data_IF_054137531709
#
_entry.id   IF_054137531709
#
_cell.length_a   1.000
_cell.length_b   1.000
_cell.length_c   1.000
_cell.angle_alpha   90.00
_cell.angle_beta   90.00
_cell.angle_gamma   90.00
#
_symmetry.space_group_name_H-M   'P 1'
#
loop_
_entity.id
_entity.type
_entity.pdbx_description
1 polymer ?
#
# COMPACT_ATOMS: atom_id res chain seq x y z
N UNK A 1 -10.11 17.32 8.74
CA UNK A 1 -10.36 18.51 7.31
C UNK A 1 -9.87 17.44 6.29
N UNK A 2 -10.42 16.90 5.32
CA UNK A 2 -9.33 16.10 4.60
C UNK A 2 -10.44 16.72 2.81
N UNK A 3 -9.87 18.00 2.48
CA UNK A 3 -9.84 18.30 1.26
C UNK A 3 -8.59 18.00 0.28
N UNK A 4 -8.27 18.28 -0.46
CA UNK A 4 -6.97 18.20 -1.60
C UNK A 4 -7.16 19.74 -1.60
N UNK A 5 -5.59 19.81 -1.00
CA UNK A 5 -5.21 22.05 -1.18
C UNK A 5 -4.28 21.78 -2.47
N UNK A 6 -4.76 22.56 -3.62
CA UNK A 6 -3.37 23.45 -4.76
C UNK A 6 -2.07 23.01 -4.01
N UNK A 7 -1.34 23.06 -3.66
CA UNK A 7 0.34 23.86 -3.15
C UNK A 7 1.30 24.17 -3.91
N UNK A 8 1.98 25.07 -4.28
CA UNK A 8 2.97 25.53 -4.25
C UNK A 8 4.24 24.76 -3.93
N UNK A 9 4.10 23.52 -3.31
CA UNK A 9 4.80 23.45 -2.33
C UNK A 9 6.08 23.18 -1.70
N UNK A 10 4.97 24.54 -1.39
CA UNK A 10 6.24 24.99 0.20
C UNK A 10 4.83 25.59 1.31
N UNK A 11 5.70 25.41 2.57
CA UNK A 11 6.86 24.61 3.16
C UNK A 11 6.31 23.21 2.95
N UNK A 12 7.67 22.46 2.72
CA UNK A 12 7.28 21.16 2.68
C UNK A 12 6.78 20.02 4.43
N UNK A 13 5.91 19.87 3.85
CA UNK A 13 5.27 19.01 5.34
C UNK A 13 5.41 17.70 4.38
N UNK A 14 5.92 16.64 5.92
CA UNK A 14 6.18 15.08 5.82
C UNK A 14 4.99 14.59 5.84
N UNK A 15 4.42 13.78 5.07
CA UNK A 15 3.45 13.18 5.00
C UNK A 15 3.17 12.16 6.38
N UNK A 16 2.09 12.06 7.05
CA UNK A 16 1.17 11.63 8.43
C UNK A 16 0.54 10.73 8.17
N UNK A 17 0.81 9.45 8.19
CA UNK A 17 -0.51 8.65 8.08
C UNK A 17 -1.23 8.42 9.65
N UNK A 18 -2.62 8.85 9.87
CA UNK A 18 -2.73 8.34 11.35
C UNK A 18 -4.06 6.95 10.70
N UNK A 19 -3.62 6.07 11.76
CA UNK A 19 -4.44 4.90 11.24
C UNK A 19 -5.37 4.74 12.74
N UNK A 20 -5.48 5.18 13.81
CA UNK A 20 -5.97 5.40 15.24
C UNK A 20 -6.57 6.86 15.69
N UNK A 21 -7.12 6.44 16.58
CA UNK A 21 -7.89 7.92 17.32
C UNK A 21 -7.07 8.49 18.39
N UNK A 22 -6.06 7.23 18.94
CA UNK A 22 -4.91 7.38 19.51
C UNK A 22 -3.99 8.60 19.27
N UNK A 23 -3.43 9.58 19.98
CA UNK A 23 -2.31 10.60 19.47
C UNK A 23 -1.17 9.98 19.75
N UNK A 24 -0.62 8.86 19.71
CA UNK A 24 0.78 8.78 19.89
C UNK A 24 1.50 7.60 18.50
N UNK A 25 0.82 7.09 17.65
CA UNK A 25 0.76 6.27 16.87
C UNK A 25 1.14 7.14 15.22
N UNK A 26 1.83 8.30 15.11
CA UNK A 26 2.36 8.16 13.84
C UNK A 26 3.40 7.40 13.35
N UNK A 27 2.91 7.09 11.87
CA UNK A 27 3.85 5.86 10.94
C UNK A 27 4.50 7.03 10.56
N UNK A 28 5.71 6.80 10.21
CA UNK A 28 6.82 7.21 9.31
C UNK A 28 7.16 6.86 8.15
N UNK A 29 6.07 6.79 7.65
CA UNK A 29 5.65 5.90 6.13
C UNK A 29 5.69 6.64 5.13
N UNK A 30 6.08 7.58 5.25
CA UNK A 30 6.81 9.13 4.10
C UNK A 30 8.63 8.97 4.17
N UNK A 31 9.02 7.70 4.86
CA UNK A 31 10.90 7.17 4.47
C UNK A 31 10.74 6.01 3.56
N UNK A 32 10.88 6.33 2.21
CA UNK A 32 11.44 5.61 1.21
C UNK A 32 12.47 4.70 1.29
N UNK A 33 12.58 3.97 1.66
CA UNK A 33 13.29 2.44 1.42
C UNK A 33 14.62 3.15 0.05
N UNK A 34 15.97 3.44 0.18
CA UNK A 34 16.56 3.19 -1.05
C UNK A 34 17.36 1.94 -1.23
N UNK A 35 17.74 1.52 -2.18
CA UNK A 35 18.12 0.15 -2.60
C UNK A 35 19.34 0.65 -3.15
N UNK A 36 20.52 0.06 -2.20
CA UNK A 36 21.92 0.53 -2.63
C UNK A 36 22.50 -0.38 -3.68
N UNK A 37 23.59 0.62 -4.61
CA UNK A 37 24.45 -0.89 -5.30
C UNK A 37 24.55 -1.69 -4.49
N UNK A 38 24.60 -3.31 -5.51
CA UNK A 38 25.11 -4.76 -4.69
C UNK A 38 24.22 -4.95 -3.82
N UNK A 39 22.82 -4.28 -3.24
CA UNK A 39 22.06 -5.00 -2.26
C UNK A 39 21.20 -5.98 -3.29
N UNK A 40 20.80 -7.51 -2.53
CA UNK A 40 19.83 -7.85 -3.25
C UNK A 40 18.43 -7.10 -3.33
N UNK A 41 17.70 -7.41 -4.27
CA UNK A 41 16.05 -6.62 -4.43
C UNK A 41 15.21 -7.13 -3.31
N UNK A 42 14.22 -6.03 -2.36
CA UNK A 42 13.63 -6.89 -1.93
C UNK A 42 12.46 -6.20 -2.13
N UNK A 43 10.61 -6.67 -1.92
CA UNK A 43 9.74 -6.56 -2.28
C UNK A 43 8.88 -4.81 -1.39
N UNK A 44 10.25 -4.35 -0.84
CA UNK A 44 10.21 -2.96 0.33
C UNK A 44 11.62 -2.26 -0.34
N UNK A 45 11.48 -2.27 -1.24
CA UNK A 45 12.55 -1.24 -2.16
C UNK A 45 11.66 0.01 -2.77
N UNK A 46 11.53 1.34 -2.51
CA UNK A 46 10.95 1.95 -2.66
C UNK A 46 11.83 2.92 -3.71
N UNK A 47 12.93 2.96 -3.04
CA UNK A 47 13.81 4.06 -4.50
C UNK A 47 15.01 3.67 -5.52
N UNK A 48 15.24 3.09 -5.88
CA UNK A 48 16.88 2.83 -6.45
C UNK A 48 17.15 3.37 -7.84
N UNK A 49 18.39 2.89 -8.07
CA UNK A 49 19.18 3.62 -9.24
C UNK A 49 19.26 2.77 -10.47
N UNK A 50 19.04 3.31 -11.24
CA UNK A 50 19.56 1.87 -12.71
C UNK A 50 20.08 3.00 -13.80
N UNK A 51 21.53 3.14 -13.91
CA UNK A 51 22.73 3.71 -14.12
C UNK A 51 21.45 5.54 -14.44
N UNK A 52 21.63 6.00 -15.31
CA UNK A 52 21.10 7.49 -15.18
C UNK A 52 19.46 7.64 -15.20
N UNK A 53 18.81 6.61 -14.86
CA UNK A 53 17.65 6.34 -14.25
C UNK A 53 17.15 6.49 -13.06
N UNK A 54 16.37 7.45 -11.67
CA UNK A 54 15.79 7.19 -11.18
C UNK A 54 14.65 6.46 -10.91
N UNK A 55 14.51 5.36 -10.01
CA UNK A 55 13.06 4.98 -9.85
C UNK A 55 12.66 4.66 -8.58
N UNK A 56 11.16 5.31 -8.27
CA UNK A 56 10.42 5.96 -7.50
C UNK A 56 9.24 5.14 -7.06
N UNK A 57 8.90 3.76 -6.20
CA UNK A 57 7.36 3.67 -6.13
C UNK A 57 6.93 4.31 -5.01
N UNK A 58 5.48 4.95 -5.14
CA UNK A 58 5.00 5.85 -4.40
C UNK A 58 4.03 4.46 -4.28
N UNK A 59 2.95 4.26 -3.23
CA UNK A 59 1.90 3.56 -2.64
C UNK A 59 0.95 5.16 -3.20
N UNK A 60 -0.34 4.71 -3.75
CA UNK A 60 -1.15 5.60 -4.53
C UNK A 60 -1.87 6.94 -3.44
N UNK A 61 -2.08 6.05 -2.08
CA UNK A 61 -2.26 6.85 -0.68
C UNK A 61 -1.99 7.69 -0.48
N UNK A 62 -0.32 7.58 -0.47
CA UNK A 62 0.82 9.05 -0.47
C UNK A 62 0.68 10.37 -1.01
N UNK A 63 0.17 10.09 -2.12
CA UNK A 63 -0.32 10.96 -3.31
C UNK A 63 -1.52 11.58 -2.83
N UNK A 64 -2.68 10.99 -2.25
CA UNK A 64 -3.88 11.17 -1.76
C UNK A 64 -5.19 10.68 -2.77
N UNK A 65 -4.56 10.15 -3.69
CA UNK A 65 -5.35 9.09 -4.94
C UNK A 65 -6.37 8.63 -4.58
N UNK A 66 -8.04 8.46 -4.89
CA UNK A 66 -8.71 7.25 -4.09
C UNK A 66 -9.30 6.32 -4.90
N UNK A 67 -8.90 6.50 -6.38
CA UNK A 67 -8.99 6.17 -7.64
C UNK A 67 -7.85 6.47 -8.60
N UNK A 68 -6.60 5.72 -8.47
CA UNK A 68 -5.88 5.98 -9.62
C UNK A 68 -6.20 5.56 -10.68
N UNK A 69 -6.79 4.34 -11.27
CA UNK A 69 -7.36 3.63 -12.27
C UNK A 69 -8.42 4.71 -13.46
N UNK A 70 -9.25 5.67 -12.40
CA UNK A 70 -10.17 6.79 -12.83
C UNK A 70 -9.10 7.91 -12.99
N UNK A 71 -8.08 8.26 -12.23
CA UNK A 71 -7.79 9.73 -11.96
C UNK A 71 -8.47 10.43 -10.81
N UNK A 72 -9.09 9.66 -9.70
CA UNK A 72 -9.72 10.62 -9.02
C UNK A 72 -9.04 10.43 -7.63
N UNK A 73 -8.67 11.90 -7.23
CA UNK A 73 -8.62 12.38 -5.85
C UNK A 73 -9.78 13.01 -5.17
N UNK A 74 -9.15 13.09 -3.44
CA UNK A 74 -10.22 13.02 -2.57
C UNK A 74 -10.45 14.70 -2.48
N UNK A 75 -11.75 15.04 -2.90
CA UNK A 75 -12.10 16.33 -2.98
C UNK A 75 -13.46 16.40 -1.74
N UNK A 76 -13.36 16.54 -0.70
CA UNK A 76 -14.39 16.41 -0.02
C UNK A 76 -14.94 17.86 0.50
N UNK A 77 -16.16 18.44 0.05
CA UNK A 77 -16.94 19.84 0.53
C UNK A 77 -17.35 19.25 1.95
N UNK A 78 -16.89 19.99 2.46
CA UNK A 78 -17.64 19.61 4.77
C UNK A 78 -19.48 20.23 4.09
N UNK A 79 -19.69 21.62 3.16
CA UNK A 79 -20.83 21.93 2.85
C UNK A 79 -21.89 21.51 2.14
N UNK A 80 -21.87 19.94 1.64
CA UNK A 80 -22.73 18.89 1.08
C UNK A 80 -22.18 17.67 1.71
N UNK A 81 -23.64 17.36 1.90
CA UNK A 81 -23.73 15.60 2.45
C UNK A 81 -22.77 14.18 2.10
N UNK A 82 -22.17 14.63 0.20
CA UNK A 82 -21.74 13.72 -0.24
C UNK A 82 -20.44 13.98 0.34
N UNK A 83 -19.71 12.82 -0.14
CA UNK A 83 -17.99 12.72 -0.53
C UNK A 83 -17.99 12.90 -1.72
N UNK A 84 -17.08 14.11 -2.15
CA UNK A 84 -16.82 14.17 -3.34
C UNK A 84 -15.53 13.84 -4.01
N UNK A 85 -15.24 13.43 -4.81
CA UNK A 85 -13.93 12.95 -5.48
C UNK A 85 -13.75 14.19 -6.95
N UNK A 86 -12.53 14.60 -7.34
CA UNK A 86 -12.25 15.58 -8.25
C UNK A 86 -11.32 14.45 -9.01
N UNK A 87 -11.42 14.58 -10.67
CA UNK A 87 -10.45 13.89 -11.45
C UNK A 87 -8.80 15.00 -11.38
N UNK A 88 -7.82 14.23 -10.99
CA UNK A 88 -6.30 14.99 -11.21
C UNK A 88 -5.88 15.46 -12.48
N UNK A 89 -5.54 16.47 -12.58
CA UNK A 89 -4.67 16.71 -13.75
C UNK A 89 -2.99 15.97 -13.70
N UNK A 90 -2.96 14.96 -12.78
CA UNK A 90 -1.78 13.89 -12.84
C UNK A 90 -0.60 14.65 -12.26
N UNK A 91 0.19 13.96 -12.34
CA UNK A 91 1.94 14.04 -11.53
C UNK A 91 2.83 15.06 -12.11
N UNK A 92 3.00 15.89 -11.00
CA UNK A 92 4.60 16.71 -11.55
C UNK A 92 5.76 16.35 -10.41
N UNK A 93 6.92 16.15 -10.78
CA UNK A 93 7.76 15.68 -9.82
C UNK A 93 8.59 17.49 -10.05
N UNK A 94 9.35 17.77 -8.46
CA UNK A 94 10.67 18.69 -8.42
C UNK A 94 11.40 18.13 -7.91
N UNK A 95 12.97 17.82 -8.23
CA UNK A 95 14.21 17.39 -7.53
C UNK A 95 14.95 18.72 -7.21
N UNK A 96 15.60 18.43 -6.21
CA UNK A 96 16.27 19.40 -5.84
C UNK A 96 17.73 18.63 -5.35
N UNK A 97 18.85 19.18 -6.00
CA UNK A 97 20.15 18.65 -5.98
C UNK A 97 21.11 19.46 -5.91
N UNK A 98 21.87 19.79 -4.83
CA UNK A 98 23.29 20.82 -4.54
C UNK A 98 22.83 22.63 -5.42
N UNK A 99 21.91 22.96 -4.78
CA UNK A 99 20.99 24.03 -5.15
C UNK A 99 20.15 24.05 -6.77
N UNK A 100 20.69 23.11 -7.55
CA UNK A 100 20.08 22.85 -8.67
C UNK A 100 18.15 22.20 -8.54
N UNK A 101 17.25 22.99 -9.19
CA UNK A 101 15.93 22.49 -9.51
C UNK A 101 15.62 22.05 -10.30
N UNK A 102 15.31 20.78 -11.18
CA UNK A 102 14.38 20.26 -11.75
C UNK A 102 12.75 20.25 -11.54
N UNK A 103 12.34 20.54 -12.86
CA UNK A 103 10.75 20.44 -12.56
C UNK A 103 10.72 19.20 -13.10
N UNK A 104 9.74 18.88 -13.48
CA UNK A 104 8.57 17.89 -14.56
C UNK A 104 7.60 18.63 -15.17
N UNK A 105 7.32 17.78 -16.63
CA UNK A 105 5.85 18.23 -16.82
C UNK A 105 4.57 17.31 -16.16
N UNK A 106 3.55 17.74 -16.32
CA UNK A 106 2.84 17.27 -15.52
C UNK A 106 2.73 15.64 -16.22
N UNK A 107 2.75 14.44 -15.61
CA UNK A 107 2.64 13.40 -15.88
C UNK A 107 1.01 12.43 -16.17
N UNK A 108 0.53 12.44 -17.15
CA UNK A 108 -0.99 12.21 -16.98
C UNK A 108 -1.45 10.78 -17.76
N UNK A 109 -2.00 9.67 -17.39
CA UNK A 109 -2.37 8.35 -17.93
C UNK A 109 -3.71 8.27 -18.22
N UNK A 110 -4.12 7.37 -19.07
CA UNK A 110 -5.09 6.42 -19.50
C UNK A 110 -5.33 5.29 -18.62
N UNK A 111 -7.21 5.79 -17.76
CA UNK A 111 -7.67 5.29 -17.61
C UNK A 111 -7.67 3.75 -17.57
N UNK A 112 -7.47 3.16 -16.54
CA UNK A 112 -7.58 1.66 -16.90
C UNK A 112 -8.99 1.02 -16.10
N UNK A 113 -10.01 0.07 -16.52
CA UNK A 113 -11.16 -0.10 -15.85
C UNK A 113 -11.07 -1.94 -16.39
N UNK A 114 -10.22 -2.46 -17.12
CA UNK A 114 -10.42 -3.40 -17.48
C UNK A 114 -9.96 -4.69 -16.87
N UNK A 115 -10.19 -5.76 -16.97
CA UNK A 115 -9.69 -6.85 -15.97
C UNK A 115 -8.65 -7.10 -16.84
N UNK A 116 -6.93 -7.35 -17.07
CA UNK A 116 -6.60 -8.31 -17.69
C UNK A 116 -7.61 -9.49 -17.81
N UNK A 117 -6.98 -10.22 -19.15
CA UNK A 117 -7.78 -11.93 -19.31
C UNK A 117 -6.87 -12.83 -18.37
N UNK A 118 -8.30 -13.26 -17.34
CA UNK A 118 -7.70 -14.30 -16.12
C UNK A 118 -8.22 -16.16 -16.64
N UNK A 119 -7.06 -16.89 -16.65
CA UNK A 119 -7.14 -18.03 -16.23
C UNK A 119 -7.41 -18.74 -14.81
N UNK A 120 -8.71 -19.39 -15.00
CA UNK A 120 -8.41 -20.31 -13.29
C UNK A 120 -6.54 -21.12 -13.22
N UNK A 121 -6.09 -21.08 -12.33
CA UNK A 121 -5.20 -21.68 -11.28
C UNK A 121 -5.19 -22.13 -10.35
N UNK A 122 -5.19 -23.39 -10.26
CA UNK A 122 -4.79 -23.80 -8.87
C UNK A 122 -3.17 -23.70 -7.95
N UNK A 123 -3.71 -22.92 -7.20
CA UNK A 123 -2.48 -22.21 -5.86
C UNK A 123 -1.53 -23.42 -5.63
N UNK A 124 -0.50 -23.40 -5.52
CA UNK A 124 0.68 -24.60 -5.39
C UNK A 124 0.23 -24.92 -3.53
N UNK A 125 -0.16 -23.59 -2.87
CA UNK A 125 -0.47 -23.98 -1.59
C UNK A 125 -1.46 -25.15 -1.66
N UNK A 126 -2.31 -25.60 -2.25
CA UNK A 126 -4.00 -25.76 -1.83
C UNK A 126 -3.67 -27.45 -1.79
N UNK A 127 -2.07 -27.61 -2.50
CA UNK A 127 -1.73 -29.06 -1.93
C UNK A 127 -1.53 -29.06 -0.58
N UNK A 128 -0.36 -28.45 -0.25
CA UNK A 128 -0.17 -28.21 1.05
C UNK A 128 -0.99 -27.89 2.37
N UNK A 129 -2.31 -27.43 1.98
CA UNK A 129 -3.51 -27.07 2.75
C UNK A 129 -4.49 -28.34 2.81
N UNK A 130 -4.47 -28.72 2.00
CA UNK A 130 -5.48 -29.64 1.56
C UNK A 130 -4.85 -31.02 2.48
N UNK A 131 -3.33 -31.48 2.61
CA UNK A 131 -2.43 -32.47 3.13
C UNK A 131 -2.72 -32.09 4.03
N UNK A 132 -2.33 -30.93 4.87
CA UNK A 132 -2.42 -30.53 6.47
C UNK A 132 -3.98 -30.41 6.78
N UNK A 133 -5.14 -30.15 6.25
CA UNK A 133 -6.91 -29.96 6.74
C UNK A 133 -6.74 -31.63 6.83
N UNK A 134 -6.49 -32.92 6.23
CA UNK A 134 -6.94 -34.02 6.34
C UNK A 134 -6.15 -34.60 7.52
N UNK A 135 -5.04 -34.36 8.00
CA UNK A 135 -4.68 -34.31 9.32
C UNK A 135 -4.94 -33.95 10.49
N UNK A 136 -5.73 -32.93 10.56
CA UNK A 136 -6.55 -32.29 11.51
C UNK A 136 -7.64 -33.15 11.72
N UNK A 137 -8.57 -33.51 10.47
CA UNK A 137 -9.81 -34.43 10.80
C UNK A 137 -9.70 -35.68 11.38
N UNK A 138 -8.23 -36.35 11.01
CA UNK A 138 -8.30 -37.54 11.51
C UNK A 138 -7.95 -38.02 12.79
N UNK A 139 -8.16 -36.97 13.78
CA UNK A 139 -7.66 -37.23 14.90
C UNK A 139 -9.13 -37.16 15.64
N UNK A 140 -10.01 -38.20 16.29
CA UNK A 140 -10.79 -38.15 17.16
C UNK A 140 -10.41 -37.82 18.21
N UNK A 141 -11.20 -37.01 19.33
CA UNK A 141 -10.62 -36.35 20.99
C UNK A 141 -10.54 -37.59 21.64
N UNK A 142 -9.44 -38.49 21.94
CA UNK A 142 -9.35 -39.44 23.10
C UNK A 142 -9.84 -38.48 24.50
N UNK A 143 -11.22 -39.01 24.38
CA UNK A 143 -11.58 -38.82 25.52
C UNK A 143 -10.65 -39.80 26.84
N UNK A 144 -9.88 -38.92 27.45
CA UNK A 144 -9.66 -39.33 28.57
C UNK A 144 -10.38 -39.89 29.64
N UNK A 145 -10.44 -41.57 29.22
CA UNK A 145 -10.96 -42.63 30.33
C UNK A 145 -10.64 -42.44 32.05
N UNK A 146 -10.86 -41.45 32.48
CA UNK A 146 -11.08 -41.48 34.07
C UNK A 146 -10.66 -42.77 34.62
N UNK A 147 -9.70 -43.10 35.04
CA UNK A 147 -9.03 -44.56 35.76
C UNK A 147 -9.68 -44.65 36.80
N UNK A 148 -10.71 -45.60 37.31
CA UNK A 148 -11.37 -45.79 38.49
C UNK A 148 -10.51 -46.31 39.62
N UNK A 149 -10.68 -45.23 40.45
CA UNK A 149 -10.18 -45.21 41.65
C UNK A 149 -10.72 -46.74 42.35
N UNK A 150 -9.98 -47.52 43.00
CA UNK A 150 -10.25 -48.88 43.88
C UNK A 150 -10.38 -48.35 45.42
N UNK A 151 -11.45 -48.57 45.94
CA UNK A 151 -11.63 -48.10 47.63
C UNK A 151 -11.87 -49.81 47.73
N UNK A 152 -11.27 -49.39 49.09
CA UNK A 152 -10.74 -50.80 49.98
C UNK A 152 -12.37 -51.24 50.63
#
# INVERSE_FOLDING_TARGET
MYHSLVTDGAPWHLLRLKYNFEDSAFQKTGILKVRKAGESETSLDAVWFNGNEVNIRIPWQYLNFTDPSARLVMDDDRSTNERETSVSDGIALTFSYKKEIAVTDRYIWDTWNTAPATTERVKPALSIISAGNKKINDKPEAGKKKSGRKKQ
#
